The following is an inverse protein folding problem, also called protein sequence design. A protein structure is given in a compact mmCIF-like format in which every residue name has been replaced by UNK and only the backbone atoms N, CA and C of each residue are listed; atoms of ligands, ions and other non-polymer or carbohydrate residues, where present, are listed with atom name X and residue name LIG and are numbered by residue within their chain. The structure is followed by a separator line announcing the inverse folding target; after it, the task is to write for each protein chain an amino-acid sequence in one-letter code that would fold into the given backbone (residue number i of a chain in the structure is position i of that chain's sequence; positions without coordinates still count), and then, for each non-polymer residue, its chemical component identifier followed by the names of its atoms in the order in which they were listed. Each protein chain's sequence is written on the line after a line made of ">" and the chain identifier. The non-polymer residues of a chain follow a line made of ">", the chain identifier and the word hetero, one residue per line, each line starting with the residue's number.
data_IF_285296534721
#
_entry.id   IF_285296534721
#
_cell.length_a   1.000
_cell.length_b   1.000
_cell.length_c   1.000
_cell.angle_alpha   90.00
_cell.angle_beta   90.00
_cell.angle_gamma   90.00
#
_symmetry.space_group_name_H-M   'P 1'
#
loop_
_entity.id
_entity.type
_entity.pdbx_description
1 polymer ?
#
# COMPACT_ATOMS: atom_id res chain seq x y z
N UNK A 1 12.25 -9.24 -15.54
CA UNK A 1 11.07 -8.94 -16.27
C UNK A 1 9.90 -8.67 -15.12
N UNK A 2 9.13 -7.81 -16.04
CA UNK A 2 7.92 -7.60 -14.85
C UNK A 2 6.89 -8.93 -15.30
N UNK A 3 6.29 -9.10 -14.42
CA UNK A 3 5.53 -10.60 -13.93
C UNK A 3 3.65 -9.93 -13.76
N UNK A 4 2.67 -10.51 -14.45
CA UNK A 4 1.70 -9.98 -14.54
C UNK A 4 0.90 -11.33 -13.26
N UNK A 5 -0.20 -11.11 -12.16
CA UNK A 5 -0.58 -11.85 -11.70
C UNK A 5 -1.68 -11.54 -11.34
N UNK A 6 -3.02 -12.26 -11.55
CA UNK A 6 -4.41 -11.26 -10.82
C UNK A 6 -4.58 -10.02 -10.89
N UNK A 7 -4.15 -9.33 -12.18
CA UNK A 7 -4.74 -8.46 -12.54
C UNK A 7 -3.38 -7.11 -12.30
N UNK A 8 -2.45 -7.70 -11.06
CA UNK A 8 -1.89 -6.48 -10.89
C UNK A 8 -0.05 -7.04 -11.31
N UNK A 9 0.51 -5.69 -11.26
CA UNK A 9 2.03 -6.57 -11.81
C UNK A 9 3.01 -5.84 -10.90
N UNK A 10 4.73 -6.96 -11.17
CA UNK A 10 5.59 -7.29 -10.22
C UNK A 10 6.85 -6.96 -11.01
N UNK A 11 7.78 -6.32 -10.40
CA UNK A 11 9.18 -6.78 -11.04
C UNK A 11 9.72 -6.81 -9.86
N UNK A 12 11.28 -8.04 -9.46
CA UNK A 12 11.78 -8.36 -8.92
C UNK A 12 13.30 -7.81 -9.50
N UNK A 13 14.06 -7.19 -8.97
CA UNK A 13 15.12 -6.45 -9.62
C UNK A 13 16.51 -7.08 -9.78
N UNK A 14 16.42 -8.52 -8.88
CA UNK A 14 17.96 -9.18 -8.66
C UNK A 14 16.89 -10.80 -9.32
N UNK A 15 15.88 -10.28 -9.60
CA UNK A 15 15.59 -12.14 -10.07
C UNK A 15 15.49 -12.89 -9.00
N UNK A 16 14.95 -12.70 -7.89
CA UNK A 16 15.23 -13.59 -6.39
C UNK A 16 13.66 -14.08 -6.36
N UNK A 17 13.78 -15.17 -5.87
CA UNK A 17 12.25 -15.75 -5.43
C UNK A 17 11.52 -15.30 -4.40
N UNK A 18 10.16 -15.18 -4.52
CA UNK A 18 9.27 -14.63 -3.86
C UNK A 18 9.54 -14.36 -2.52
N UNK A 19 9.95 -15.69 -2.05
CA UNK A 19 10.30 -15.97 -0.57
C UNK A 19 11.79 -15.20 -0.07
N UNK A 20 12.36 -14.88 -0.47
CA UNK A 20 13.58 -13.69 -0.20
C UNK A 20 13.83 -12.65 -0.12
N UNK A 21 12.29 -11.99 -0.89
CA UNK A 21 12.05 -10.59 -0.57
C UNK A 21 11.35 -9.86 0.67
N UNK A 22 12.22 -9.00 1.18
CA UNK A 22 11.97 -8.51 2.45
C UNK A 22 11.29 -7.18 1.97
N UNK A 23 10.83 -6.87 1.17
CA UNK A 23 10.37 -5.36 1.20
C UNK A 23 9.54 -5.43 -0.29
N UNK A 24 8.23 -5.21 0.31
CA UNK A 24 7.31 -4.96 -1.11
C UNK A 24 6.73 -3.44 -1.41
N UNK A 25 7.04 -2.65 -2.57
CA UNK A 25 7.05 -1.16 -2.35
C UNK A 25 5.66 -1.23 -3.67
N UNK A 26 4.19 -0.92 -3.52
CA UNK A 26 3.63 -0.59 -3.91
C UNK A 26 3.40 0.56 -4.77
N UNK A 27 2.97 0.74 -6.08
CA UNK A 27 2.60 1.81 -7.01
C UNK A 27 1.18 1.96 -7.13
N UNK A 28 0.71 2.98 -8.29
CA UNK A 28 -0.02 2.74 -9.25
C UNK A 28 0.33 2.21 -10.36
N UNK A 29 1.60 3.12 -10.59
CA UNK A 29 1.82 3.13 -12.18
C UNK A 29 3.19 3.29 -12.03
N UNK A 30 3.84 2.58 -13.48
CA UNK A 30 5.49 2.56 -13.43
C UNK A 30 6.09 4.11 -13.39
N UNK A 31 5.91 4.94 -13.35
CA UNK A 31 6.25 6.50 -13.68
C UNK A 31 6.40 6.56 -12.23
N UNK A 32 5.74 6.31 -11.28
CA UNK A 32 5.79 6.98 -9.57
C UNK A 32 6.90 5.85 -9.41
N UNK A 33 7.47 5.03 -9.98
CA UNK A 33 8.73 3.91 -9.04
C UNK A 33 10.09 4.93 -9.10
N UNK A 34 10.51 5.22 -8.04
CA UNK A 34 11.89 6.08 -8.17
C UNK A 34 13.34 5.02 -8.51
N UNK A 35 13.84 5.66 -9.47
CA UNK A 35 14.55 5.20 -10.41
C UNK A 35 16.02 4.31 -9.02
N UNK A 36 16.19 4.68 -8.01
CA UNK A 36 16.71 4.00 -7.10
C UNK A 36 16.36 2.73 -6.87
N UNK A 37 15.06 2.79 -6.87
CA UNK A 37 14.12 1.05 -6.75
C UNK A 37 14.57 0.07 -7.65
N UNK A 38 14.90 0.73 -8.71
CA UNK A 38 15.73 0.09 -9.98
C UNK A 38 16.82 -0.15 -10.39
N UNK A 39 17.74 0.16 -9.49
CA UNK A 39 19.18 -0.04 -9.71
C UNK A 39 19.66 -1.19 -8.96
N UNK A 40 19.96 -2.22 -9.94
CA UNK A 40 20.47 -3.57 -9.38
C UNK A 40 21.39 -3.72 -8.41
N UNK A 41 22.20 -3.07 -7.87
CA UNK A 41 22.87 -2.88 -6.75
C UNK A 41 22.36 -2.24 -5.32
N UNK A 42 21.60 -1.61 -5.75
CA UNK A 42 21.00 -0.91 -4.27
C UNK A 42 19.67 -2.28 -3.66
N UNK A 43 19.40 -3.21 -4.95
CA UNK A 43 17.91 -3.91 -5.15
C UNK A 43 18.41 -5.41 -3.96
N UNK A 44 19.52 -5.53 -4.82
CA UNK A 44 19.94 -6.64 -4.48
C UNK A 44 20.45 -7.09 -3.03
N UNK A 45 20.84 -5.87 -2.35
CA UNK A 45 21.04 -6.12 -0.98
C UNK A 45 20.24 -6.13 0.33
N UNK A 46 18.60 -5.35 -0.78
CA UNK A 46 17.55 -4.96 0.16
C UNK A 46 16.09 -6.32 -0.11
N UNK A 47 16.54 -7.01 -1.15
CA UNK A 47 15.68 -7.84 -1.56
C UNK A 47 14.02 -7.41 -2.05
N UNK A 48 13.90 -6.89 -2.90
CA UNK A 48 12.74 -5.65 -2.96
C UNK A 48 11.91 -6.36 -4.19
N UNK A 49 10.91 -6.31 -3.98
CA UNK A 49 9.36 -6.60 -5.03
C UNK A 49 9.04 -4.63 -5.53
N UNK A 50 8.81 -4.23 -6.60
CA UNK A 50 8.01 -3.43 -7.17
C UNK A 50 6.93 -3.72 -7.41
N UNK A 51 5.44 -3.71 -7.03
CA UNK A 51 4.42 -4.23 -7.62
C UNK A 51 3.35 -2.58 -7.87
N UNK A 52 2.75 -2.52 -8.80
CA UNK A 52 2.19 -1.86 -9.28
C UNK A 52 0.97 -1.98 -9.27
N UNK A 53 0.12 -1.65 -8.84
CA UNK A 53 -1.46 -1.76 -8.57
C UNK A 53 -2.57 -1.32 -9.75
N UNK A 54 -2.26 -0.99 -10.55
CA UNK A 54 -3.05 0.10 -11.48
C UNK A 54 -3.84 0.93 -10.93
N UNK A 55 -5.29 1.03 -11.52
CA UNK A 55 -6.08 2.25 -10.96
C UNK A 55 -7.34 1.04 -10.89
N UNK A 56 -7.33 1.59 -9.42
CA UNK A 56 -8.28 0.83 -8.38
C UNK A 56 -8.21 -0.24 -7.81
N UNK A 57 -7.17 -0.68 -6.93
CA UNK A 57 -7.34 -2.17 -6.62
C UNK A 57 -8.34 -2.07 -5.50
N UNK A 58 -8.20 -3.85 -5.27
CA UNK A 58 -9.28 -4.29 -4.15
C UNK A 58 -8.73 -5.25 -3.69
N UNK A 59 -9.99 -5.31 -1.88
CA UNK A 59 -8.84 -6.36 -1.34
C UNK A 59 -8.32 -7.68 -1.71
N UNK A 60 -8.86 -8.32 -2.42
CA UNK A 60 -8.31 -9.81 -2.91
C UNK A 60 -6.74 -9.26 -3.65
N UNK A 61 -6.54 -8.57 -4.52
CA UNK A 61 -5.33 -8.15 -4.96
C UNK A 61 -4.85 -8.04 -4.44
N UNK A 62 -4.39 -7.19 -2.74
CA UNK A 62 -4.01 -7.04 -1.76
C UNK A 62 -3.60 -8.00 -0.86
N UNK A 63 -4.66 -9.40 -0.94
CA UNK A 63 -4.34 -10.29 0.06
C UNK A 63 -3.33 -11.59 -0.76
N UNK A 64 -3.92 -11.32 -2.25
CA UNK A 64 -2.71 -12.26 -2.83
C UNK A 64 -1.45 -11.73 -3.02
N UNK A 65 -1.05 -10.62 -3.48
CA UNK A 65 -0.07 -10.28 -3.11
C UNK A 65 0.78 -10.12 -1.41
N UNK A 66 -0.10 -10.17 -0.46
CA UNK A 66 0.43 -10.01 0.64
C UNK A 66 0.77 -11.97 1.05
N UNK A 67 0.39 -12.80 0.38
CA UNK A 67 0.01 -14.48 0.18
C UNK A 67 1.69 -14.66 -0.70
N UNK A 68 1.91 -13.87 -1.67
CA UNK A 68 2.90 -13.69 -2.47
C UNK A 68 4.11 -13.40 -2.03
N UNK A 69 4.09 -12.34 -1.48
CA UNK A 69 5.17 -11.57 -0.51
C UNK A 69 5.07 -11.67 0.74
N UNK A 70 5.00 -13.47 1.55
CA UNK A 70 4.55 -12.75 2.94
C UNK A 70 5.71 -12.46 3.92
N UNK A 71 6.79 -12.63 3.13
CA UNK A 71 7.94 -11.87 4.10
C UNK A 71 8.21 -10.97 4.12
N UNK A 72 7.17 -10.30 3.36
CA UNK A 72 7.87 -8.30 2.84
C UNK A 72 7.05 -7.56 4.02
N UNK A 73 8.08 -6.35 4.25
CA UNK A 73 7.21 -5.45 4.81
C UNK A 73 6.94 -4.50 3.75
N UNK A 74 5.54 -4.56 3.53
CA UNK A 74 4.91 -3.37 2.96
C UNK A 74 5.64 -2.16 2.88
N UNK A 75 5.32 -1.06 2.03
CA UNK A 75 5.74 0.03 1.70
C UNK A 75 5.22 0.93 0.65
N UNK A 76 4.34 1.63 0.79
CA UNK A 76 3.19 2.26 -0.46
C UNK A 76 4.33 3.93 -0.64
N UNK A 77 4.11 4.03 -2.32
CA UNK A 77 4.51 5.39 -2.56
C UNK A 77 3.27 6.00 -4.01
N UNK A 78 2.50 5.94 -2.71
CA UNK A 78 1.09 6.91 -3.61
C UNK A 78 1.47 8.20 -3.79
N UNK A 79 0.78 8.87 -3.95
CA UNK A 79 0.10 10.33 -3.83
C UNK A 79 -0.17 11.00 -2.64
N UNK A 80 -0.07 12.23 -2.34
CA UNK A 80 -0.33 12.86 -1.36
C UNK A 80 -2.02 13.68 -1.38
N UNK A 81 -2.54 13.32 -2.53
CA UNK A 81 -3.94 13.83 -2.47
C UNK A 81 -4.89 12.50 -1.90
N UNK A 82 -6.08 13.14 -1.58
CA UNK A 82 -6.97 12.80 -0.83
C UNK A 82 -6.79 10.96 -1.26
N UNK A 83 -7.47 11.25 -2.53
CA UNK A 83 -7.70 9.29 -2.79
C UNK A 83 -6.69 8.53 -2.68
N UNK A 84 -5.08 9.05 -2.93
CA UNK A 84 -4.13 8.31 -2.76
C UNK A 84 -3.98 7.86 -0.73
N UNK A 85 -4.60 9.23 0.28
CA UNK A 85 -4.55 8.85 1.28
C UNK A 85 -5.27 8.05 1.85
N UNK A 86 -6.65 8.53 1.11
CA UNK A 86 -7.49 6.97 1.40
C UNK A 86 -7.17 5.84 1.27
N UNK A 87 -6.80 5.22 0.19
CA UNK A 87 -6.08 4.07 -0.19
C UNK A 87 -5.21 3.79 -0.08
N UNK A 88 -3.95 4.13 0.95
CA UNK A 88 -2.85 4.16 1.88
C UNK A 88 -3.36 3.32 2.97
N UNK A 89 -4.48 4.03 3.34
CA UNK A 89 -5.44 3.51 4.81
C UNK A 89 -6.36 2.40 4.45
N UNK A 90 -7.07 1.77 3.17
CA UNK A 90 -7.44 0.44 2.93
C UNK A 90 -6.45 -0.66 2.55
N UNK A 91 -5.42 0.04 1.77
CA UNK A 91 -4.82 -1.34 1.67
C UNK A 91 -3.73 -1.73 3.06
N UNK A 92 -3.70 -0.69 4.06
CA UNK A 92 -3.25 -1.26 5.45
C UNK A 92 -4.33 -1.91 6.10
N UNK A 93 -5.67 -1.95 6.17
CA UNK A 93 -6.43 -2.55 6.70
C UNK A 93 -6.75 -4.23 5.39
N UNK A 94 -6.60 -3.94 4.37
CA UNK A 94 -6.72 -5.16 3.89
C UNK A 94 -5.74 -5.87 3.99
N UNK A 95 -4.28 -6.00 4.28
CA UNK A 95 -3.28 -6.48 4.55
C UNK A 95 -3.45 -7.29 5.82
N UNK A 96 -4.27 -6.57 6.75
CA UNK A 96 -4.82 -7.21 8.01
C UNK A 96 -5.98 -8.27 7.82
N UNK A 97 -6.17 -8.45 6.36
CA UNK A 97 -7.67 -9.16 6.33
C UNK A 97 -9.07 -8.12 6.82
N UNK A 98 -9.32 -6.68 6.84
CA UNK A 98 -10.43 -6.39 7.45
C UNK A 98 -10.76 -4.64 6.03
N UNK A 99 -11.56 -4.29 6.50
CA UNK A 99 -12.08 -2.93 5.99
C UNK A 99 -12.38 -1.96 6.55
N UNK A 100 -12.98 -1.19 5.99
CA UNK A 100 -13.30 0.07 6.23
C UNK A 100 -13.83 1.01 5.39
N UNK A 101 -15.62 1.97 5.68
CA UNK A 101 -16.08 2.60 4.50
C UNK A 101 -15.27 3.90 4.78
N UNK A 102 -15.28 4.68 3.42
CA UNK A 102 -14.77 5.89 3.83
C UNK A 102 -15.54 7.06 3.10
N UNK A 103 -16.26 7.85 3.84
CA UNK A 103 -16.91 9.03 3.18
C UNK A 103 -16.41 10.38 3.37
N UNK A 104 -16.45 11.24 2.09
CA UNK A 104 -16.50 12.49 1.68
C UNK A 104 -17.51 13.46 1.99
N UNK A 105 -17.77 13.81 3.12
CA UNK A 105 -18.63 15.21 3.37
C UNK A 105 -18.64 16.57 3.77
N UNK A 106 -18.97 17.35 2.56
CA UNK A 106 -18.66 18.59 2.85
C UNK A 106 -16.53 18.75 2.76
N UNK A 107 -16.10 19.30 4.16
CA UNK A 107 -14.25 19.13 4.20
C UNK A 107 -13.83 17.54 4.88
N UNK A 108 -14.80 16.94 5.46
CA UNK A 108 -14.11 15.91 6.50
C UNK A 108 -14.51 14.45 5.49
N UNK A 109 -13.42 13.87 5.93
CA UNK A 109 -13.58 12.49 5.69
C UNK A 109 -14.03 11.47 6.91
N UNK A 110 -15.02 11.03 6.78
CA UNK A 110 -16.23 10.13 7.76
C UNK A 110 -15.90 8.88 7.36
N UNK A 111 -15.37 8.37 8.61
CA UNK A 111 -14.97 6.38 8.39
C UNK A 111 -15.82 5.82 9.69
N UNK A 112 -16.00 3.87 8.81
CA UNK A 112 -16.64 3.05 10.42
C UNK A 112 -15.64 2.45 10.02
N UNK A 113 -15.00 2.08 11.43
CA UNK A 113 -14.37 0.66 11.69
C UNK A 113 -14.22 0.01 12.89
N UNK A 114 -14.60 -0.70 13.09
CA UNK A 114 -14.75 -1.68 14.38
C UNK A 114 -16.40 -1.46 14.90
N UNK A 115 -17.20 -1.06 13.97
CA UNK A 115 -18.46 -0.75 14.47
C UNK A 115 -18.67 0.71 15.20
N UNK A 116 -17.40 1.49 14.83
CA UNK A 116 -17.34 3.06 15.50
C UNK A 116 -16.88 4.03 14.15
N UNK A 117 -17.84 4.87 14.41
CA UNK A 117 -17.73 5.83 13.58
C UNK A 117 -16.91 7.38 13.91
N UNK A 118 -16.18 7.62 13.22
CA UNK A 118 -14.70 8.55 13.16
C UNK A 118 -14.91 9.74 11.93
N UNK A 119 -14.64 10.88 12.23
CA UNK A 119 -14.22 12.04 11.36
C UNK A 119 -12.92 12.84 11.43
N UNK A 120 -12.53 13.22 10.42
CA UNK A 120 -11.35 14.57 10.55
C UNK A 120 -11.77 15.07 9.34
N UNK A 121 -11.26 16.44 9.49
CA UNK A 121 -10.48 17.67 8.59
C UNK A 121 -9.92 16.85 7.14
N UNK A 122 -9.90 16.90 5.89
CA UNK A 122 -9.52 16.33 4.40
C UNK A 122 -8.02 16.79 4.86
N UNK A 123 -7.87 17.94 5.16
CA UNK A 123 -6.56 18.32 5.42
C UNK A 123 -5.57 17.86 6.31
N UNK A 124 -6.33 17.22 7.73
CA UNK A 124 -5.53 16.58 8.48
C UNK A 124 -5.51 15.19 8.17
N UNK A 125 -6.45 14.33 7.28
CA UNK A 125 -6.43 12.83 7.09
C UNK A 125 -5.28 12.41 6.45
N UNK A 126 -4.97 11.45 6.91
CA UNK A 126 -3.78 10.27 6.57
C UNK A 126 -3.79 9.17 7.24
N UNK A 127 -2.99 8.36 6.97
CA UNK A 127 -2.96 6.99 7.39
C UNK A 127 -2.02 7.03 8.85
N UNK A 128 -1.57 7.71 9.45
CA UNK A 128 -0.98 8.07 10.62
C UNK A 128 -1.96 8.44 11.61
N UNK A 129 -3.25 9.45 11.03
CA UNK A 129 -4.28 10.04 11.68
C UNK A 129 -5.18 9.30 12.14
N UNK A 130 -5.08 8.42 10.86
CA UNK A 130 -6.75 7.19 11.03
C UNK A 130 -6.06 6.14 11.94
N UNK A 131 -4.74 5.49 11.71
CA UNK A 131 -4.39 4.97 12.98
C UNK A 131 -4.57 5.60 14.54
N UNK A 132 -4.09 7.07 14.90
CA UNK A 132 -4.37 6.97 15.79
C UNK A 132 -5.89 7.78 16.30
N UNK A 133 -6.55 7.88 15.65
CA UNK A 133 -8.14 8.08 16.43
C UNK A 133 -8.90 6.66 16.50
N UNK A 134 -8.73 5.87 15.23
CA UNK A 134 -9.35 4.47 15.42
C UNK A 134 -8.63 3.45 16.17
N UNK A 135 -7.41 3.59 16.50
CA UNK A 135 -6.42 2.99 17.39
C UNK A 135 -5.92 1.64 16.50
N UNK A 136 -5.98 1.80 15.26
CA UNK A 136 -5.61 0.73 14.48
C UNK A 136 -4.22 1.00 14.55
N UNK A 137 -3.53 -0.40 14.28
CA UNK A 137 -2.28 -0.54 14.33
C UNK A 137 -1.84 -1.45 12.38
N UNK A 138 -1.01 -0.89 12.07
CA UNK A 138 -0.54 -0.95 10.99
C UNK A 138 1.36 -1.47 10.93
N UNK A 139 1.45 -2.63 9.74
CA UNK A 139 3.09 -2.35 9.57
C UNK A 139 3.27 -1.79 8.01
N UNK A 140 2.60 -1.42 7.50
CA UNK A 140 2.64 -0.41 6.63
C UNK A 140 3.19 1.16 6.78
N UNK A 141 4.39 0.91 5.71
CA UNK A 141 5.74 2.57 5.79
C UNK A 141 4.52 2.99 4.76
N UNK A 142 4.46 4.58 4.73
CA UNK A 142 4.88 5.54 3.60
C UNK A 142 6.32 5.28 2.96
N UNK A 143 6.47 5.45 1.77
CA UNK A 143 7.93 5.65 1.49
C UNK A 143 8.40 7.24 0.94
N UNK A 144 7.58 7.61 0.53
CA UNK A 144 7.29 8.87 -0.27
C UNK A 144 7.14 10.68 1.12
#
# INVERSE_FOLDING_TARGET
>A
MWTEVDGFRYYIPSDLPEVAIKHAYLFYEKRDVPFKLIDKNISSDNAIAIVLLGICPDMETILVIAGLFFNARFKTGFGKDLPARVLTCRVSLWLENTDALFLLVSTRIHFCYRSKAFSCPVEMFSLSRFCRISGFRTNLNIFL
#
